data_IF_568928166686
#
_entry.id   IF_568928166686
#
_cell.length_a   1.000
_cell.length_b   1.000
_cell.length_c   1.000
_cell.angle_alpha   90.00
_cell.angle_beta   90.00
_cell.angle_gamma   90.00
#
_symmetry.space_group_name_H-M   'P 1'
#
loop_
_entity.id
_entity.type
_entity.pdbx_description
1 polymer ?
#
# COMPACT_ATOMS: atom_id res chain seq x y z
N UNK A 1 -12.33 -6.65 -36.02
CA UNK A 1 -13.68 -5.76 -35.40
C UNK A 1 -14.21 -5.93 -33.77
N UNK A 2 -15.51 -7.04 -34.63
CA UNK A 2 -16.03 -8.05 -33.33
C UNK A 2 -15.03 -8.46 -32.67
N UNK A 3 -14.16 -9.31 -33.07
CA UNK A 3 -13.66 -9.85 -32.61
C UNK A 3 -12.32 -9.29 -31.65
N UNK A 4 -12.05 -8.18 -32.04
CA UNK A 4 -11.01 -7.84 -31.10
C UNK A 4 -11.69 -7.05 -30.10
N UNK A 5 -13.15 -6.38 -30.00
CA UNK A 5 -14.12 -6.02 -29.00
C UNK A 5 -14.17 -7.35 -28.27
N UNK A 6 -14.57 -7.94 -28.30
CA UNK A 6 -14.90 -9.73 -28.00
C UNK A 6 -13.50 -9.83 -26.92
N UNK A 7 -12.22 -9.62 -27.51
CA UNK A 7 -11.46 -10.06 -26.66
C UNK A 7 -10.94 -9.38 -25.73
N UNK A 8 -11.15 -7.95 -25.58
CA UNK A 8 -10.74 -6.81 -24.96
C UNK A 8 -10.24 -7.38 -23.11
N UNK A 9 -11.47 -7.31 -22.95
CA UNK A 9 -12.00 -7.81 -21.60
C UNK A 9 -10.95 -8.98 -21.25
N UNK A 10 -10.47 -9.63 -21.53
CA UNK A 10 -9.49 -10.75 -21.61
C UNK A 10 -8.09 -10.08 -21.43
N UNK A 11 -7.77 -9.14 -23.24
CA UNK A 11 -6.69 -8.67 -23.32
C UNK A 11 -6.52 -7.48 -22.40
N UNK A 12 -7.14 -6.91 -22.02
CA UNK A 12 -7.22 -5.87 -20.83
C UNK A 12 -6.84 -6.46 -19.72
N UNK A 13 -6.93 -7.36 -19.13
CA UNK A 13 -6.67 -8.27 -18.11
C UNK A 13 -5.02 -9.46 -18.31
N UNK A 14 -5.48 -10.15 -18.10
CA UNK A 14 -3.73 -10.96 -19.60
C UNK A 14 -2.42 -10.65 -19.56
N UNK A 15 -2.93 -9.17 -20.59
CA UNK A 15 -1.58 -8.77 -21.45
C UNK A 15 -0.96 -7.43 -19.71
N UNK A 16 -1.45 -6.77 -18.98
CA UNK A 16 -0.81 -5.97 -18.24
C UNK A 16 -0.59 -7.33 -16.65
N UNK A 17 -1.37 -8.12 -16.81
CA UNK A 17 -0.64 -9.22 -15.95
C UNK A 17 0.63 -10.03 -16.28
N UNK A 18 0.87 -10.75 -17.23
CA UNK A 18 2.07 -11.11 -18.10
C UNK A 18 2.94 -10.03 -18.39
N UNK A 19 2.84 -9.16 -18.67
CA UNK A 19 4.02 -7.91 -18.80
C UNK A 19 4.67 -7.37 -17.27
N UNK A 20 3.46 -7.19 -15.82
CA UNK A 20 4.25 -7.24 -15.04
C UNK A 20 4.84 -8.07 -14.58
N UNK A 21 4.96 -9.35 -14.89
CA UNK A 21 5.83 -10.44 -14.67
C UNK A 21 7.50 -10.01 -15.11
N UNK A 22 7.46 -9.20 -16.08
CA UNK A 22 8.90 -8.75 -16.50
C UNK A 22 9.82 -8.07 -15.39
N UNK A 23 9.20 -7.66 -14.16
CA UNK A 23 9.33 -7.02 -13.11
C UNK A 23 10.43 -6.00 -13.33
N UNK A 24 9.62 -5.24 -14.85
CA UNK A 24 9.53 -3.72 -15.03
C UNK A 24 8.93 -3.21 -15.33
N UNK A 25 8.34 -2.20 -14.28
CA UNK A 25 7.49 -1.06 -14.06
C UNK A 25 7.48 -0.15 -15.54
N UNK A 26 8.59 -0.11 -16.03
CA UNK A 26 8.41 0.91 -17.41
C UNK A 26 7.98 0.14 -18.44
N UNK A 27 8.79 -1.29 -18.95
CA UNK A 27 8.60 -2.11 -20.10
C UNK A 27 7.33 -2.81 -20.00
N UNK A 28 6.78 -3.22 -18.96
CA UNK A 28 5.20 -4.09 -18.41
C UNK A 28 3.92 -3.19 -19.47
N UNK A 29 4.36 -1.86 -18.28
CA UNK A 29 3.07 -1.14 -19.07
C UNK A 29 3.49 -0.50 -20.33
N UNK A 30 4.21 -0.03 -20.86
CA UNK A 30 5.11 0.12 -22.38
C UNK A 30 3.57 -1.01 -23.02
N UNK A 31 4.31 -2.02 -22.72
CA UNK A 31 4.24 -3.68 -23.63
C UNK A 31 2.38 -3.43 -23.32
N UNK A 32 2.09 -3.12 -22.50
CA UNK A 32 0.30 -3.36 -22.16
C UNK A 32 -0.12 -2.28 -23.20
N UNK A 33 0.48 -0.58 -22.90
CA UNK A 33 -0.13 -0.09 -23.86
C UNK A 33 0.00 -0.26 -25.05
N UNK A 34 0.85 -0.79 -25.80
CA UNK A 34 1.22 -0.83 -27.21
C UNK A 34 0.17 -1.97 -27.83
N UNK A 35 0.00 -3.16 -26.55
CA UNK A 35 -0.55 -4.44 -27.16
C UNK A 35 -2.63 -4.10 -26.51
N UNK A 36 -2.56 -3.71 -26.09
CA UNK A 36 -4.12 -3.09 -25.77
C UNK A 36 -4.53 -1.72 -26.01
N UNK A 37 -3.71 -1.00 -25.08
CA UNK A 37 -4.95 0.34 -25.88
C UNK A 37 -4.34 0.90 -27.22
N UNK A 38 -3.03 0.77 -27.78
CA UNK A 38 -3.37 1.22 -28.97
C UNK A 38 -3.55 0.84 -30.17
N UNK A 39 -4.10 -0.76 -30.31
CA UNK A 39 -4.92 -0.88 -31.22
C UNK A 39 -6.40 -0.76 -30.86
N UNK A 40 -6.98 -0.44 -29.95
CA UNK A 40 -8.25 -0.01 -29.58
C UNK A 40 -7.73 1.66 -29.98
N UNK A 41 -7.36 2.32 -29.39
CA UNK A 41 -7.23 3.85 -29.82
C UNK A 41 -6.92 4.15 -31.36
N UNK A 42 -6.39 3.09 -32.22
CA UNK A 42 -5.81 3.64 -33.35
C UNK A 42 -7.63 2.66 -34.51
N UNK A 43 -8.43 1.79 -33.69
CA UNK A 43 -9.23 1.53 -34.13
C UNK A 43 -10.19 1.92 -34.13
N UNK A 44 -10.42 2.78 -32.68
CA UNK A 44 -11.45 4.33 -32.68
C UNK A 44 -11.62 4.97 -33.92
N UNK A 45 -10.28 5.24 -34.12
CA UNK A 45 -9.98 6.71 -34.85
C UNK A 45 -10.30 6.04 -36.05
N UNK A 46 -9.58 5.09 -36.49
CA UNK A 46 -10.16 4.30 -37.87
C UNK A 46 -11.76 4.05 -38.34
N UNK A 47 -12.40 4.23 -36.72
CA UNK A 47 -14.09 4.03 -37.28
C UNK A 47 -14.22 5.58 -37.91
N UNK A 48 -13.79 6.30 -36.74
CA UNK A 48 -14.11 7.86 -36.81
C UNK A 48 -14.49 8.19 -38.21
N UNK A 49 -13.09 7.74 -38.58
CA UNK A 49 -12.70 8.50 -40.05
C UNK A 49 -12.94 7.64 -41.24
N UNK A 50 -13.84 6.22 -40.52
CA UNK A 50 -14.33 5.51 -41.92
C UNK A 50 -15.70 5.88 -42.04
N UNK A 51 -16.61 6.21 -40.73
CA UNK A 51 -17.80 7.09 -40.55
C UNK A 51 -17.50 7.68 -41.31
N UNK A 52 -16.76 8.95 -41.29
CA UNK A 52 -16.75 10.83 -41.90
C UNK A 52 -16.81 10.19 -43.44
N UNK A 53 -15.68 9.25 -43.55
CA UNK A 53 -15.38 8.59 -45.36
C UNK A 53 -16.50 7.80 -45.78
N UNK A 54 -17.68 7.55 -44.99
CA UNK A 54 -18.81 6.40 -45.16
C UNK A 54 -19.96 8.12 -45.72
N UNK A 55 -19.96 8.58 -44.49
CA UNK A 55 -20.64 9.53 -44.90
C UNK A 55 -20.73 10.70 -46.05
N UNK A 56 -18.99 11.62 -46.24
CA UNK A 56 -18.72 12.00 -47.11
C UNK A 56 -19.33 11.46 -48.84
N UNK A 57 -18.74 10.11 -48.59
CA UNK A 57 -19.04 8.70 -49.88
C UNK A 57 -20.69 8.66 -49.72
N UNK A 58 -21.78 8.63 -48.80
CA UNK A 58 -22.86 8.49 -48.76
C UNK A 58 -23.02 9.56 -49.31
N UNK A 59 -22.36 10.86 -49.06
CA UNK A 59 -23.43 12.37 -49.79
C UNK A 59 -22.89 12.28 -51.40
N UNK A 60 -21.56 12.05 -51.70
CA UNK A 60 -20.96 12.17 -52.95
C UNK A 60 -22.15 10.93 -53.42
N UNK A 61 -22.44 9.51 -53.31
CA UNK A 61 -23.32 8.84 -53.74
C UNK A 61 -24.70 9.51 -53.61
N UNK A 62 -25.27 10.28 -52.84
CA UNK A 62 -26.31 11.02 -52.99
C UNK A 62 -26.53 11.97 -53.86
N UNK A 63 -25.31 12.80 -54.13
CA UNK A 63 -25.50 14.00 -55.20
C UNK A 63 -25.08 12.83 -56.29
N UNK A 64 -24.47 11.96 -56.63
CA UNK A 64 -24.96 10.85 -57.85
C UNK A 64 -26.01 10.30 -58.06
N UNK A 65 -26.47 9.74 -57.33
CA UNK A 65 -27.43 9.35 -57.50
C UNK A 65 -28.86 10.21 -57.84
N UNK A 66 -28.89 11.32 -57.34
CA UNK A 66 -30.00 12.68 -57.78
C UNK A 66 -29.43 13.27 -59.01
N UNK A 67 -28.16 13.28 -59.17
CA UNK A 67 -28.03 13.63 -60.91
C UNK A 67 -28.54 12.48 -61.56
N UNK A 68 -28.31 11.14 -61.29
CA UNK A 68 -28.44 10.18 -62.40
C UNK A 68 -29.75 9.85 -62.20
N UNK A 69 -30.90 9.95 -61.15
CA UNK A 69 -31.94 9.86 -60.77
C UNK A 69 -32.72 11.39 -62.38
N UNK A 70 -32.17 12.10 -62.37
CA UNK A 70 -32.13 13.42 -62.94
C UNK A 70 -31.61 13.01 -65.08
N UNK A 71 -31.14 12.10 -65.38
CA UNK A 71 -30.45 11.45 -66.32
C UNK A 71 -31.32 10.29 -66.80
N UNK A 72 -31.44 9.01 -65.95
CA UNK A 72 -32.12 8.15 -65.73
C UNK A 72 -34.10 8.52 -66.18
N UNK A 73 -34.65 9.38 -66.30
CA UNK A 73 -35.81 9.16 -66.89
C UNK A 73 -35.67 8.89 -68.32
N UNK A 74 -34.62 8.20 -69.04
CA UNK A 74 -34.34 7.50 -70.20
C UNK A 74 -33.54 6.24 -70.11
N UNK A 75 -33.78 5.20 -70.04
CA UNK A 75 -33.13 3.74 -70.24
C UNK A 75 -32.93 2.55 -69.18
N UNK A 76 -34.14 1.74 -69.57
CA UNK A 76 -34.46 0.65 -69.12
C UNK A 76 -33.40 -0.67 -69.04
N UNK A 77 -33.74 -1.41 -67.91
CA UNK A 77 -33.17 -2.87 -68.14
C UNK A 77 -32.53 -3.43 -67.54
N UNK A 78 -32.60 -4.41 -66.42
CA UNK A 78 -32.35 -5.90 -66.57
C UNK A 78 -30.74 -6.48 -65.99
N UNK A 79 -31.18 -6.67 -65.12
CA UNK A 79 -30.66 -8.54 -64.04
C UNK A 79 -29.43 -9.35 -64.21
N UNK A 80 -28.75 -9.62 -63.30
CA UNK A 80 -28.64 -11.23 -63.19
C UNK A 80 -27.52 -11.35 -62.88
N UNK A 81 -26.37 -11.93 -61.40
CA UNK A 81 -26.44 -13.14 -61.76
C UNK A 81 -25.85 -13.20 -60.10
N UNK A 82 -26.37 -14.01 -59.02
CA UNK A 82 -26.03 -14.40 -57.26
C UNK A 82 -24.74 -16.08 -57.82
N UNK A 83 -23.80 -15.40 -57.31
CA UNK A 83 -22.51 -16.66 -57.04
C UNK A 83 -23.02 -17.01 -55.60
N UNK A 84 -23.00 -18.33 -55.16
CA UNK A 84 -23.04 -18.52 -53.97
C UNK A 84 -21.63 -18.38 -53.13
N UNK A 85 -20.94 -17.46 -52.98
CA UNK A 85 -19.96 -17.48 -51.88
C UNK A 85 -20.35 -17.94 -50.49
N UNK A 86 -19.74 -19.34 -50.39
CA UNK A 86 -19.65 -20.26 -49.49
C UNK A 86 -18.53 -19.50 -48.04
N UNK A 87 -19.13 -18.52 -47.70
CA UNK A 87 -18.26 -17.34 -47.12
C UNK A 87 -18.20 -17.91 -45.81
N UNK A 88 -16.57 -17.97 -45.33
CA UNK A 88 -15.74 -18.22 -44.41
C UNK A 88 -16.91 -17.84 -42.89
N UNK A 89 -17.48 -16.90 -42.31
CA UNK A 89 -18.47 -16.04 -41.77
C UNK A 89 -19.11 -17.00 -41.66
N UNK A 90 -19.26 -18.64 -42.13
CA UNK A 90 -20.40 -19.22 -41.11
C UNK A 90 -19.54 -20.75 -40.81
N UNK A 91 -18.51 -20.62 -41.69
CA UNK A 91 -17.29 -21.88 -41.14
C UNK A 91 -16.89 -21.55 -39.90
N UNK A 92 -16.08 -20.45 -39.69
CA UNK A 92 -15.44 -19.94 -38.47
C UNK A 92 -16.41 -20.23 -37.02
N UNK A 93 -17.55 -19.54 -37.16
CA UNK A 93 -18.52 -18.98 -35.68
C UNK A 93 -18.48 -21.10 -35.55
N UNK A 94 -19.24 -22.08 -36.89
CA UNK A 94 -19.31 -23.48 -36.52
C UNK A 94 -18.51 -23.89 -35.53
N UNK A 95 -17.39 -23.36 -35.68
CA UNK A 95 -15.97 -24.34 -34.71
C UNK A 95 -15.76 -23.43 -34.00
N UNK A 96 -15.59 -22.15 -33.66
CA UNK A 96 -15.62 -21.88 -32.65
C UNK A 96 -16.65 -21.79 -31.33
N UNK A 97 -17.93 -21.72 -31.80
CA UNK A 97 -18.69 -21.46 -31.10
C UNK A 97 -19.10 -22.87 -29.81
N UNK A 98 -18.87 -23.96 -30.35
CA UNK A 98 -18.38 -25.07 -29.43
C UNK A 98 -17.57 -25.23 -28.38
N UNK A 99 -16.41 -24.51 -29.29
CA UNK A 99 -15.07 -24.96 -28.21
C UNK A 99 -15.03 -23.27 -27.07
N UNK A 100 -15.99 -22.99 -27.16
CA UNK A 100 -15.87 -21.51 -26.66
C UNK A 100 -16.03 -21.72 -25.16
N UNK A 101 -17.25 -22.39 -25.04
CA UNK A 101 -17.47 -22.49 -23.67
C UNK A 101 -16.42 -23.78 -22.66
N UNK A 102 -15.63 -24.38 -23.20
CA UNK A 102 -14.27 -24.89 -22.61
C UNK A 102 -13.10 -24.15 -23.11
N UNK A 103 -13.28 -23.10 -23.63
CA UNK A 103 -11.57 -22.11 -23.55
C UNK A 103 -12.28 -20.87 -22.55
N UNK A 104 -13.34 -20.68 -22.39
CA UNK A 104 -14.24 -19.11 -21.56
C UNK A 104 -13.48 -19.49 -20.05
N UNK A 105 -13.46 -20.46 -19.72
CA UNK A 105 -12.83 -20.41 -18.40
C UNK A 105 -11.38 -20.35 -18.04
N UNK A 106 -10.63 -21.04 -19.00
CA UNK A 106 -9.44 -20.42 -19.02
C UNK A 106 -9.00 -18.97 -19.59
N UNK A 107 -10.38 -17.90 -20.49
CA UNK A 107 -9.67 -17.20 -20.66
C UNK A 107 -10.34 -16.06 -20.32
N UNK A 108 -11.31 -16.41 -18.90
CA UNK A 108 -11.86 -15.48 -18.20
C UNK A 108 -10.34 -15.00 -17.04
N UNK A 109 -10.61 -13.40 -16.80
CA UNK A 109 -9.82 -13.34 -15.94
C UNK A 109 -9.95 -13.45 -14.51
N UNK A 110 -8.99 -14.55 -13.72
CA UNK A 110 -9.50 -14.52 -12.23
C UNK A 110 -9.39 -13.63 -11.16
N UNK A 111 -10.17 -12.68 -11.68
CA UNK A 111 -10.81 -11.34 -10.91
C UNK A 111 -11.91 -11.97 -9.94
N UNK A 112 -11.10 -12.07 -8.40
CA UNK A 112 -12.60 -12.76 -7.61
C UNK A 112 -13.52 -12.21 -7.62
N UNK A 113 -14.66 -12.30 -6.97
CA UNK A 113 -15.73 -11.57 -7.01
C UNK A 113 -15.65 -9.98 -5.49
N UNK A 114 -16.27 -9.58 -5.88
CA UNK A 114 -15.72 -8.70 -4.42
C UNK A 114 -17.41 -7.90 -4.46
N UNK A 115 -17.70 -8.19 -2.96
CA UNK A 115 -16.70 -8.95 -1.98
C UNK A 115 -17.24 -10.41 -2.36
N UNK A 116 -16.15 -11.14 -1.59
CA UNK A 116 -15.66 -13.09 -1.80
C UNK A 116 -17.20 -13.31 -0.52
N UNK A 117 -17.75 -13.84 -1.05
CA UNK A 117 -18.50 -15.28 -0.10
C UNK A 117 -18.10 -16.46 0.72
N UNK A 118 -16.84 -16.38 0.39
CA UNK A 118 -15.98 -17.54 0.92
C UNK A 118 -14.54 -17.19 1.09
N UNK A 119 -13.62 -17.79 1.34
CA UNK A 119 -12.22 -17.69 1.16
C UNK A 119 -11.82 -18.34 -0.35
N UNK A 120 -10.98 -17.80 -1.02
CA UNK A 120 -10.41 -18.45 -2.09
C UNK A 120 -9.11 -19.27 -1.67
N UNK A 121 -9.45 -20.48 -2.20
CA UNK A 121 -7.76 -21.09 -2.55
C UNK A 121 -7.35 -21.13 -4.21
N UNK A 122 -5.96 -20.90 -3.92
CA UNK A 122 -5.84 -20.84 -5.50
C UNK A 122 -5.28 -22.21 -5.79
N UNK A 123 -5.37 -21.95 -6.94
CA UNK A 123 -5.37 -23.95 -7.67
C UNK A 123 -4.08 -24.62 -7.93
N UNK A 124 -3.04 -23.83 -7.60
CA UNK A 124 -1.53 -24.18 -7.57
C UNK A 124 -0.56 -23.73 -7.17
N UNK A 125 -0.97 -23.03 -5.66
CA UNK A 125 0.00 -22.61 -4.95
C UNK A 125 -0.43 -22.66 -3.82
N UNK A 126 -0.13 -23.10 -2.68
CA UNK A 126 -0.87 -22.75 -1.09
C UNK A 126 -1.50 -21.75 -0.65
N UNK A 127 -1.98 -20.43 -1.08
CA UNK A 127 -2.57 -19.39 -0.95
C UNK A 127 -3.77 -19.49 -0.92
N UNK A 128 -3.96 -18.56 0.25
CA UNK A 128 -5.46 -18.27 0.70
C UNK A 128 -6.20 -16.69 0.49
N UNK A 129 -6.80 -16.60 -0.01
CA UNK A 129 -7.29 -15.21 -0.09
C UNK A 129 -8.78 -14.84 0.84
N UNK A 130 -8.33 -14.43 1.97
CA UNK A 130 -10.04 -14.33 3.28
C UNK A 130 -10.80 -13.18 2.56
N UNK A 131 -9.92 -11.74 2.54
CA UNK A 131 -10.34 -10.51 2.04
C UNK A 131 -10.13 -10.17 0.63
N UNK A 132 -11.19 -9.21 -0.03
CA UNK A 132 -10.73 -8.63 -1.34
C UNK A 132 -11.76 -7.57 -1.76
N UNK A 133 -11.61 -6.30 -1.20
CA UNK A 133 -12.48 -5.37 -1.55
C UNK A 133 -12.00 -3.86 -2.15
N UNK A 134 -12.01 -3.47 -3.55
CA UNK A 134 -12.00 -2.16 -3.29
C UNK A 134 -12.35 -0.92 -2.83
N UNK A 135 -11.65 -0.04 -2.51
CA UNK A 135 -11.58 0.74 -1.36
C UNK A 135 -10.69 2.60 -1.81
N UNK A 136 -10.86 3.15 -0.81
CA UNK A 136 -10.21 4.37 -1.06
C UNK A 136 -8.77 4.41 -1.61
N UNK A 137 -7.73 3.49 -0.87
CA UNK A 137 -6.80 3.28 -1.24
C UNK A 137 -6.07 2.14 -2.46
N UNK A 138 -7.29 2.03 -2.80
CA UNK A 138 -7.22 0.85 -4.30
C UNK A 138 -7.90 -0.16 -3.55
N UNK A 139 -6.83 -1.76 -3.92
CA UNK A 139 -7.37 -2.99 -3.57
C UNK A 139 -7.22 -3.74 -2.17
N UNK A 140 -7.76 -3.54 -1.40
CA UNK A 140 -7.47 -4.05 0.18
C UNK A 140 -7.43 -5.42 0.20
N UNK A 141 -6.50 -6.31 -0.02
CA UNK A 141 -6.81 -7.82 0.34
C UNK A 141 -5.74 -8.37 1.41
N UNK A 142 -6.75 -9.30 2.23
CA UNK A 142 -6.56 -10.36 3.35
C UNK A 142 -6.37 -11.40 2.49
N UNK A 143 -4.69 -11.76 2.49
CA UNK A 143 -4.45 -13.14 2.14
C UNK A 143 -3.38 -13.93 3.43
N UNK A 144 -3.05 -15.68 2.79
CA UNK A 144 -2.47 -16.36 3.93
C UNK A 144 -1.60 -16.92 2.56
N UNK A 145 -0.76 -17.14 3.23
CA UNK A 145 0.21 -18.07 2.03
C UNK A 145 0.73 -19.19 3.18
N UNK A 146 0.14 -20.49 3.04
CA UNK A 146 -0.13 -21.78 3.92
C UNK A 146 1.22 -22.47 3.51
N UNK A 147 1.40 -23.37 4.91
CA UNK A 147 2.66 -24.08 4.49
C UNK A 147 2.55 -25.09 3.36
N UNK A 148 3.07 -25.50 2.56
CA UNK A 148 3.27 -26.65 1.41
C UNK A 148 2.78 -27.77 2.40
N UNK A 149 2.24 -29.00 1.77
CA UNK A 149 1.42 -30.12 2.26
C UNK A 149 2.46 -31.05 2.83
N UNK A 150 3.82 -30.84 2.32
CA UNK A 150 4.81 -31.90 2.47
C UNK A 150 5.51 -31.00 3.75
N UNK A 151 5.38 -29.97 4.45
CA UNK A 151 6.49 -29.30 4.89
C UNK A 151 6.48 -29.82 6.25
N UNK A 152 8.07 -29.61 6.70
CA UNK A 152 8.01 -29.92 8.36
C UNK A 152 9.06 -28.51 8.68
N UNK A 153 8.58 -28.34 10.08
CA UNK A 153 9.77 -27.47 10.92
C UNK A 153 11.39 -27.90 10.37
N UNK A 154 11.88 -27.26 9.80
CA UNK A 154 13.72 -27.33 9.32
C UNK A 154 13.96 -27.64 7.90
N UNK A 155 12.85 -27.40 7.59
CA UNK A 155 12.73 -27.60 5.78
C UNK A 155 13.34 -25.89 5.16
N UNK A 156 13.94 -26.28 4.58
CA UNK A 156 14.32 -24.48 3.41
C UNK A 156 12.93 -24.64 2.97
N UNK A 157 12.91 -23.52 2.82
CA UNK A 157 11.41 -22.54 2.10
C UNK A 157 12.31 -21.53 0.49
N UNK A 158 11.63 -21.79 -0.08
CA UNK A 158 11.60 -20.61 -1.34
C UNK A 158 10.89 -19.72 -0.94
N UNK A 159 9.93 -19.68 -0.77
CA UNK A 159 9.07 -18.16 -0.38
C UNK A 159 8.67 -18.64 0.98
N UNK A 160 8.71 -17.35 1.90
CA UNK A 160 7.92 -17.50 3.38
C UNK A 160 6.99 -17.85 3.43
N UNK A 161 6.05 -18.72 4.29
CA UNK A 161 4.86 -19.79 4.28
C UNK A 161 4.46 -19.25 5.70
N UNK A 162 3.29 -19.93 6.01
CA UNK A 162 2.49 -19.72 7.46
C UNK A 162 1.87 -18.10 7.71
N UNK A 163 1.87 -17.30 7.03
CA UNK A 163 1.67 -15.77 7.80
C UNK A 163 0.26 -15.42 6.71
N UNK A 164 0.17 -14.42 7.59
CA UNK A 164 -1.22 -13.65 6.83
C UNK A 164 -0.78 -12.14 6.92
N UNK A 165 -1.34 -11.66 5.27
CA UNK A 165 -0.69 -10.48 5.08
C UNK A 165 -2.17 -9.75 4.55
N UNK A 166 -1.92 -8.67 5.45
CA UNK A 166 -3.05 -7.18 4.62
C UNK A 166 -1.85 -6.22 3.49
N UNK A 167 -2.50 -6.46 2.35
CA UNK A 167 -2.31 -5.24 1.44
C UNK A 167 -3.33 -4.65 1.17
N UNK A 168 -2.76 -3.02 0.46
CA UNK A 168 -3.59 -1.99 -0.31
C UNK A 168 -2.67 -2.36 -1.68
N UNK A 169 -3.48 -3.15 -2.78
CA UNK A 169 -2.57 -2.73 -4.34
C UNK A 169 -1.01 -3.71 -4.08
N UNK A 170 -0.30 -2.87 -4.40
CA UNK A 170 1.27 -3.30 -4.05
C UNK A 170 1.85 -2.95 -3.12
N UNK A 171 1.19 -2.59 -2.01
CA UNK A 171 1.87 -2.00 -0.58
C UNK A 171 1.42 -3.06 0.37
N UNK A 172 2.02 -3.35 0.76
CA UNK A 172 2.28 -4.41 1.95
C UNK A 172 1.65 -3.66 3.51
N UNK A 173 0.95 -3.98 3.74
CA UNK A 173 0.39 -2.89 4.94
C UNK A 173 0.30 -3.76 6.21
N UNK A 174 1.42 -4.81 6.52
CA UNK A 174 1.76 -5.68 7.63
C UNK A 174 1.18 -7.15 7.54
N UNK A 175 1.17 -8.23 8.62
CA UNK A 175 1.08 -9.15 8.38
C UNK A 175 1.54 -10.10 9.70
N UNK A 176 1.34 -10.81 10.12
CA UNK A 176 1.19 -11.99 11.54
C UNK A 176 2.07 -12.95 10.96
N UNK A 177 2.01 -14.10 11.48
CA UNK A 177 2.69 -15.48 11.52
C UNK A 177 1.85 -16.21 12.24
N UNK A 178 1.26 -17.48 11.95
CA UNK A 178 0.48 -18.34 11.98
C UNK A 178 0.58 -19.74 12.39
N UNK A 179 -0.05 -20.48 12.94
CA UNK A 179 0.04 -22.15 12.84
C UNK A 179 1.57 -22.36 13.10
N UNK A 180 2.07 -23.40 12.86
CA UNK A 180 3.11 -23.43 13.66
C UNK A 180 4.65 -22.59 13.91
N UNK A 181 4.25 -21.55 13.18
CA UNK A 181 5.74 -20.35 13.34
C UNK A 181 4.35 -18.94 14.49
N UNK A 182 3.93 -19.37 15.15
CA UNK A 182 3.37 -18.63 16.48
C UNK A 182 4.11 -19.43 17.86
N UNK A 183 4.98 -18.18 18.05
CA UNK A 183 5.45 -18.59 19.43
C UNK A 183 5.42 -17.71 20.37
N UNK A 184 5.89 -17.87 21.39
CA UNK A 184 6.02 -17.07 23.01
C UNK A 184 6.74 -17.47 23.68
N UNK A 185 7.36 -16.12 23.99
CA UNK A 185 8.33 -15.85 24.80
C UNK A 185 8.50 -16.62 26.80
N UNK A 186 6.88 -16.25 26.38
CA UNK A 186 6.20 -16.55 27.85
C UNK A 186 5.65 -18.09 28.28
N UNK A 187 5.89 -18.69 29.53
CA UNK A 187 5.35 -20.12 29.67
C UNK A 187 4.14 -19.45 30.10
N UNK A 188 3.21 -18.29 30.32
CA UNK A 188 2.39 -17.51 30.65
C UNK A 188 1.79 -17.35 29.59
N UNK A 189 1.00 -17.82 28.17
CA UNK A 189 0.49 -17.45 26.63
C UNK A 189 -0.67 -16.59 27.37
N UNK A 190 -1.14 -15.70 27.04
CA UNK A 190 -2.14 -14.90 26.55
C UNK A 190 -2.06 -14.49 25.33
N UNK A 191 -2.55 -15.07 24.00
CA UNK A 191 -2.39 -15.28 23.02
C UNK A 191 -3.38 -13.56 22.36
N UNK A 192 -2.94 -13.12 21.54
CA UNK A 192 -3.83 -12.58 20.94
C UNK A 192 -4.28 -13.09 19.62
N UNK A 193 -5.67 -12.89 18.85
CA UNK A 193 -6.73 -13.55 18.49
C UNK A 193 -7.10 -12.79 17.50
N UNK A 194 -7.63 -13.17 16.38
CA UNK A 194 -8.46 -12.65 14.93
C UNK A 194 -9.93 -12.94 15.68
N UNK A 195 -10.37 -12.12 15.07
CA UNK A 195 -12.27 -12.27 15.28
C UNK A 195 -13.10 -13.40 15.53
N UNK A 196 -12.52 -14.87 14.67
CA UNK A 196 -12.42 -15.85 14.60
C UNK A 196 -12.26 -16.99 15.31
N UNK A 197 -11.18 -16.62 16.53
CA UNK A 197 -10.35 -17.12 17.43
C UNK A 197 -9.20 -17.52 17.25
N UNK A 198 -9.00 -17.24 15.74
CA UNK A 198 -7.54 -18.01 15.53
C UNK A 198 -5.92 -17.38 16.18
N UNK A 199 -5.27 -17.84 16.68
CA UNK A 199 -4.08 -17.44 17.32
C UNK A 199 -2.96 -16.62 16.37
N UNK A 200 -3.08 -15.46 16.50
CA UNK A 200 -1.77 -14.85 16.13
C UNK A 200 -0.41 -14.69 16.84
N UNK A 201 0.44 -14.46 15.83
CA UNK A 201 2.13 -14.40 16.07
C UNK A 201 2.23 -13.14 16.02
N UNK A 202 3.63 -13.11 15.90
CA UNK A 202 4.62 -11.87 15.73
C UNK A 202 4.35 -11.49 14.20
N UNK A 203 4.73 -9.66 14.57
CA UNK A 203 4.89 -9.64 12.99
C UNK A 203 5.33 -10.06 11.89
N UNK A 204 5.14 -10.14 10.67
CA UNK A 204 6.21 -10.43 9.39
C UNK A 204 7.34 -9.05 9.48
N UNK A 205 7.14 -8.05 9.95
CA UNK A 205 7.86 -7.15 9.96
C UNK A 205 8.08 -6.60 11.10
N UNK A 206 9.77 -6.13 11.29
CA UNK A 206 10.63 -5.44 12.38
C UNK A 206 10.01 -4.09 12.64
N UNK A 207 9.70 -3.30 11.32
CA UNK A 207 9.21 -1.82 11.12
C UNK A 207 7.92 -1.50 12.35
N UNK A 208 7.16 -2.09 12.27
CA UNK A 208 5.73 -1.71 13.10
C UNK A 208 6.30 -2.01 14.66
N UNK A 209 6.84 -3.18 14.68
CA UNK A 209 7.76 -3.32 16.18
C UNK A 209 8.66 -2.05 16.65
N UNK A 210 10.00 -1.50 15.83
CA UNK A 210 10.63 -0.86 15.83
C UNK A 210 9.97 0.65 16.46
N UNK A 211 8.62 0.74 15.73
CA UNK A 211 7.49 2.30 15.99
C UNK A 211 7.37 1.87 17.41
N UNK A 212 7.28 1.27 18.31
CA UNK A 212 6.67 0.79 19.48
C UNK A 212 7.84 0.85 20.83
N UNK A 213 9.56 1.40 20.29
CA UNK A 213 10.42 2.13 20.35
C UNK A 213 10.21 2.98 21.76
N UNK A 214 8.93 4.39 21.20
CA UNK A 214 9.05 5.19 21.78
C UNK A 214 8.33 5.40 22.84
N UNK A 215 8.14 4.28 23.51
CA UNK A 215 7.61 4.04 24.98
C UNK A 215 8.52 3.51 26.14
N UNK A 216 9.73 3.13 25.14
CA UNK A 216 11.40 2.92 26.20
C UNK A 216 11.80 4.80 25.82
N UNK A 217 11.11 5.77 25.41
CA UNK A 217 12.00 7.29 25.46
C UNK A 217 11.79 7.39 27.33
N UNK A 218 12.68 7.89 27.55
CA UNK A 218 12.12 8.84 28.86
C UNK A 218 11.80 9.81 28.92
N UNK A 219 10.37 10.10 29.57
CA UNK A 219 9.65 11.01 30.18
C UNK A 219 9.51 11.82 31.31
N UNK A 220 9.41 12.65 31.65
CA UNK A 220 9.06 13.21 32.98
C UNK A 220 7.52 13.33 33.29
N UNK A 221 6.76 13.33 32.77
CA UNK A 221 5.38 12.91 32.89
C UNK A 221 5.00 11.31 33.14
N UNK A 222 5.94 10.82 33.03
CA UNK A 222 5.92 9.19 33.47
C UNK A 222 5.58 8.90 34.89
N UNK A 223 6.73 9.87 35.31
CA UNK A 223 6.32 10.21 36.44
C UNK A 223 5.31 10.33 37.90
N UNK A 224 4.40 10.62 37.42
CA UNK A 224 3.05 11.67 37.91
C UNK A 224 2.15 10.41 38.09
N UNK A 225 2.32 10.03 39.42
CA UNK A 225 1.45 8.85 39.60
C UNK A 225 -0.13 9.27 39.22
N UNK A 226 -0.77 8.81 38.21
CA UNK A 226 -2.10 8.74 37.86
C UNK A 226 -2.48 9.10 36.19
N UNK A 227 -0.99 9.66 35.34
CA UNK A 227 -1.39 9.99 34.67
C UNK A 227 -2.11 8.83 33.18
N UNK A 228 -3.15 9.29 32.57
CA UNK A 228 -3.58 7.93 31.74
C UNK A 228 -2.83 8.24 30.30
N UNK A 229 -1.81 7.37 30.00
CA UNK A 229 -1.39 7.84 28.91
C UNK A 229 -2.17 8.02 27.66
N UNK A 230 -1.81 8.62 26.51
CA UNK A 230 -2.53 8.61 25.41
C UNK A 230 -1.57 8.37 24.59
N UNK A 231 -2.08 7.93 23.57
CA UNK A 231 -1.52 7.32 21.99
C UNK A 231 -2.56 7.98 20.67
N UNK A 232 -1.45 8.61 19.51
CA UNK A 232 -2.45 8.53 18.22
C UNK A 232 -1.60 7.69 17.55
N UNK A 233 -2.38 7.08 16.87
CA UNK A 233 -2.00 6.27 15.63
C UNK A 233 -2.48 6.63 13.91
N UNK A 234 -1.50 7.45 13.88
CA UNK A 234 -1.68 8.30 12.00
C UNK A 234 -1.26 6.92 10.96
N UNK A 235 -2.35 6.31 10.09
CA UNK A 235 -1.94 5.13 9.75
C UNK A 235 -2.39 3.56 10.43
N UNK A 236 -2.77 3.03 9.78
CA UNK A 236 -3.32 1.84 10.54
C UNK A 236 -2.50 0.39 10.62
N UNK A 237 -2.69 0.42 8.88
CA UNK A 237 -2.17 -1.03 8.74
C UNK A 237 -2.93 -2.18 9.09
N UNK A 238 -2.34 -3.73 9.25
CA UNK A 238 -2.45 -4.78 10.11
C UNK A 238 -2.88 -4.14 11.88
N UNK A 239 -2.66 -2.84 12.13
CA UNK A 239 -3.21 -2.52 13.54
C UNK A 239 -1.61 -3.03 14.59
N UNK A 240 -0.56 -3.34 14.31
CA UNK A 240 0.30 -4.29 15.26
C UNK A 240 0.90 -3.15 16.40
N UNK A 241 1.40 -1.76 15.97
CA UNK A 241 1.28 -0.57 16.73
C UNK A 241 0.28 -0.88 17.58
N UNK A 242 -0.49 0.22 17.07
CA UNK A 242 -2.29 0.32 17.82
C UNK A 242 -2.00 -0.66 18.84
N UNK A 243 -2.41 -1.93 18.49
CA UNK A 243 -3.13 -3.58 19.22
C UNK A 243 -1.85 -3.41 20.32
N UNK A 244 -0.60 -3.30 20.04
CA UNK A 244 0.64 -3.23 21.15
C UNK A 244 0.82 -2.28 22.71
N UNK A 245 0.42 -0.55 21.74
CA UNK A 245 0.04 0.19 22.50
C UNK A 245 -1.38 0.05 23.47
N UNK A 246 -2.55 -0.51 23.12
CA UNK A 246 -3.56 -0.59 23.93
C UNK A 246 -2.97 -2.05 24.86
N UNK A 247 -2.05 -3.02 24.46
CA UNK A 247 -2.36 -4.00 25.26
C UNK A 247 -1.08 -3.63 26.50
N UNK A 248 -0.63 -2.24 26.23
CA UNK A 248 -0.03 -1.37 27.51
C UNK A 248 -0.77 -0.26 28.31
N UNK A 249 -1.80 -0.77 27.97
CA UNK A 249 -3.10 0.07 28.75
C UNK A 249 -2.47 1.74 28.22
N UNK A 250 -2.30 2.02 27.45
CA UNK A 250 -2.14 3.14 26.62
C UNK A 250 -3.58 3.24 26.09
N UNK A 251 -4.01 4.69 26.27
CA UNK A 251 -5.53 4.90 25.73
C UNK A 251 -5.24 5.44 24.19
N UNK A 252 -5.48 4.35 23.35
CA UNK A 252 -4.94 4.86 21.79
C UNK A 252 -6.12 5.26 20.64
N UNK A 253 -5.79 6.33 19.99
CA UNK A 253 -6.58 6.81 19.22
C UNK A 253 -5.96 6.66 17.63
N UNK A 254 -6.84 6.12 16.66
CA UNK A 254 -6.87 5.72 15.03
C UNK A 254 -7.13 6.43 14.48
N UNK A 255 -6.21 6.79 13.48
CA UNK A 255 -7.13 7.91 12.04
C UNK A 255 -6.09 6.81 11.20
N UNK A 256 -6.85 6.76 10.32
CA UNK A 256 -7.02 5.69 8.94
C UNK A 256 -7.80 5.79 7.87
N UNK A 257 -7.28 6.39 7.14
CA UNK A 257 -7.76 6.84 5.88
C UNK A 257 -9.01 5.96 4.78
N UNK A 258 -8.42 4.49 5.13
CA UNK A 258 -8.89 3.21 4.23
C UNK A 258 -10.00 2.50 5.56
N UNK A 259 -11.30 2.45 5.55
CA UNK A 259 -12.29 1.96 6.01
C UNK A 259 -12.45 0.33 5.70
N UNK A 260 -11.77 0.02 4.71
CA UNK A 260 -11.43 -1.60 4.01
C UNK A 260 -10.30 -1.94 4.81
N UNK A 261 -8.91 -1.40 4.96
CA UNK A 261 -7.90 -1.47 6.09
C UNK A 261 -8.23 -1.58 7.78
N UNK A 262 -9.03 -0.41 8.25
CA UNK A 262 -9.64 -0.49 9.43
C UNK A 262 -10.24 -1.90 9.73
N UNK A 263 -11.54 -2.38 8.85
CA UNK A 263 -12.24 -3.59 8.73
C UNK A 263 -11.41 -4.59 8.55
N UNK A 264 -10.27 -4.91 7.73
CA UNK A 264 -9.31 -5.39 7.83
C UNK A 264 -8.89 -5.80 9.41
N UNK A 265 -8.16 -5.15 9.72
CA UNK A 265 -7.71 -5.14 10.74
C UNK A 265 -8.12 -5.65 11.92
N UNK A 266 -9.44 -5.04 12.30
CA UNK A 266 -10.38 -5.61 12.90
C UNK A 266 -10.55 -7.21 13.09
N UNK A 267 -11.13 -7.39 11.66
CA UNK A 267 -11.68 -8.84 11.72
C UNK A 267 -10.84 -10.11 11.47
N UNK A 268 -8.92 -9.64 11.01
CA UNK A 268 -8.53 -10.41 10.76
C UNK A 268 -6.81 -10.67 11.64
N UNK A 269 -6.81 -9.58 12.17
CA UNK A 269 -5.31 -9.03 12.73
C UNK A 269 -5.76 -8.70 14.36
N UNK A 270 -6.97 -8.91 14.94
CA UNK A 270 -6.66 -8.41 16.55
C UNK A 270 -7.10 -7.13 17.19
N UNK A 271 -7.01 -6.52 15.79
CA UNK A 271 -7.11 -5.08 16.86
C UNK A 271 -8.19 -4.89 17.63
N UNK A 272 -7.79 -3.90 19.08
CA UNK A 272 -9.50 -4.10 19.92
C UNK A 272 -10.30 -2.91 19.08
N UNK A 273 -11.51 -3.03 19.57
CA UNK A 273 -12.27 -1.91 19.47
C UNK A 273 -11.88 -0.71 20.34
N UNK A 274 -11.51 0.37 20.09
CA UNK A 274 -11.41 1.71 20.82
C UNK A 274 -12.59 2.33 21.15
N UNK A 275 -13.75 2.26 20.35
CA UNK A 275 -14.65 2.72 20.35
C UNK A 275 -14.83 3.71 19.31
N UNK A 276 -15.88 4.74 19.37
CA UNK A 276 -16.31 5.52 18.31
C UNK A 276 -15.66 6.97 18.23
N UNK A 277 -15.33 7.30 19.44
CA UNK A 277 -14.67 8.22 20.17
C UNK A 277 -13.02 8.51 19.67
N UNK A 278 -12.40 7.40 19.59
CA UNK A 278 -11.09 7.26 19.33
C UNK A 278 -10.68 6.62 17.91
N UNK A 279 -11.78 6.00 16.89
CA UNK A 279 -11.88 6.02 15.49
C UNK A 279 -12.09 6.89 14.94
N UNK A 280 -11.56 7.35 13.67
CA UNK A 280 -11.37 8.28 12.56
C UNK A 280 -11.25 8.14 11.47
N UNK A 281 -11.78 7.66 10.51
CA UNK A 281 -12.01 7.31 9.51
C UNK A 281 -11.93 8.49 8.49
N UNK A 282 -10.50 8.84 8.43
CA UNK A 282 -10.74 9.79 7.47
C UNK A 282 -8.82 10.88 6.83
N UNK A 283 -8.70 11.30 6.52
CA UNK A 283 -7.65 12.47 6.14
C UNK A 283 -6.97 12.94 7.47
N UNK A 284 -5.65 12.45 7.96
CA UNK A 284 -4.82 12.80 9.39
C UNK A 284 -4.50 14.20 9.20
N UNK A 285 -4.19 15.01 7.87
CA UNK A 285 -3.78 16.44 8.03
C UNK A 285 -5.16 17.19 8.37
N UNK A 286 -6.73 16.80 7.87
CA UNK A 286 -8.07 16.89 8.48
C UNK A 286 -8.40 16.89 9.91
N UNK A 287 -7.86 15.57 10.66
CA UNK A 287 -7.86 15.29 11.67
C UNK A 287 -7.12 16.64 12.76
N UNK A 288 -5.76 16.39 12.10
CA UNK A 288 -4.69 16.82 13.27
C UNK A 288 -4.82 18.35 13.88
N UNK A 289 -5.57 19.07 12.04
CA UNK A 289 -6.10 20.27 12.36
C UNK A 289 -7.17 20.82 13.03
N UNK A 290 -8.44 19.94 13.19
CA UNK A 290 -8.88 20.32 14.08
C UNK A 290 -9.35 20.06 15.30
N UNK A 291 -8.74 18.93 15.70
CA UNK A 291 -7.78 18.30 17.36
C UNK A 291 -7.22 19.73 17.74
N UNK A 292 -6.64 20.13 17.23
CA UNK A 292 -5.84 21.70 17.39
C UNK A 292 -6.64 22.28 17.73
N UNK A 293 -7.29 22.87 16.64
CA UNK A 293 -8.42 24.11 16.85
C UNK A 293 -9.47 23.66 18.44
N UNK A 294 -9.94 22.53 18.33
CA UNK A 294 -10.80 21.97 19.79
C UNK A 294 -9.51 22.52 20.75
N UNK A 295 -8.39 21.88 20.76
CA UNK A 295 -7.48 22.29 22.22
C UNK A 295 -7.76 23.64 22.19
N UNK A 296 -7.16 24.51 21.48
CA UNK A 296 -7.32 25.78 21.43
C UNK A 296 -8.44 26.60 21.66
N UNK A 297 -9.55 26.12 21.41
CA UNK A 297 -11.10 26.37 22.14
C UNK A 297 -11.19 26.18 24.01
N UNK A 298 -10.93 25.03 23.90
CA UNK A 298 -11.95 24.44 24.82
C UNK A 298 -10.52 24.19 26.27
N UNK A 299 -9.39 24.26 25.95
CA UNK A 299 -8.07 24.53 26.88
C UNK A 299 -8.06 22.76 27.46
N UNK A 300 -8.90 21.80 26.98
CA UNK A 300 -8.59 20.74 27.48
C UNK A 300 -6.64 20.25 27.53
N UNK A 301 -6.42 20.00 27.90
CA UNK A 301 -4.92 19.55 28.29
C UNK A 301 -4.25 18.23 28.32
N UNK A 302 -5.65 17.17 28.95
CA UNK A 302 -5.59 16.03 29.15
C UNK A 302 -5.99 15.17 27.65
N UNK A 303 -6.64 15.93 26.58
CA UNK A 303 -6.88 15.24 25.41
C UNK A 303 -5.22 15.18 24.24
N UNK A 304 -4.34 15.78 24.84
CA UNK A 304 -2.51 15.84 24.47
C UNK A 304 -2.47 14.30 24.12
N UNK A 305 -1.69 14.11 23.19
CA UNK A 305 -1.12 12.79 23.17
C UNK A 305 0.83 12.56 23.58
N UNK A 306 0.87 11.74 24.25
CA UNK A 306 2.00 11.02 25.27
C UNK A 306 2.96 10.47 23.81
N UNK A 307 1.90 9.63 22.77
CA UNK A 307 2.47 9.05 21.74
C UNK A 307 2.06 9.29 20.73
N UNK A 308 2.65 9.16 19.66
CA UNK A 308 2.12 9.58 18.21
C UNK A 308 3.07 8.17 17.30
N UNK A 309 2.45 7.29 16.54
CA UNK A 309 2.84 6.45 15.51
C UNK A 309 2.49 7.67 14.16
N UNK A 310 3.43 7.42 13.31
CA UNK A 310 3.01 8.26 11.90
C UNK A 310 3.34 7.32 10.92
N UNK A 311 2.44 6.27 10.61
CA UNK A 311 2.77 5.37 9.49
C UNK A 311 2.01 5.37 8.53
N UNK A 312 1.88 6.58 6.99
CA UNK A 312 0.84 6.41 6.36
C UNK A 312 2.26 6.18 5.03
N UNK A 313 1.47 4.98 4.20
CA UNK A 313 2.29 4.67 2.96
C UNK A 313 1.33 3.76 2.00
N UNK A 314 1.84 4.40 1.16
CA UNK A 314 0.81 3.84 -0.26
C UNK A 314 1.44 4.00 -1.42
N UNK A 315 1.32 2.82 -2.14
CA UNK A 315 1.77 2.86 -3.62
C UNK A 315 3.27 2.98 -3.64
N UNK A 316 4.24 2.85 -2.97
CA UNK A 316 5.85 3.20 -3.05
C UNK A 316 5.85 4.58 -2.45
N UNK A 317 5.55 5.42 -1.50
CA UNK A 317 5.67 6.63 -1.28
C UNK A 317 4.64 6.88 -0.14
N UNK A 318 5.42 8.08 0.91
CA UNK A 318 4.83 8.36 1.82
C UNK A 318 3.55 9.69 1.36
N UNK A 319 2.09 10.18 2.01
CA UNK A 319 0.96 10.93 1.23
C UNK A 319 2.07 11.88 1.47
N UNK A 320 2.23 13.25 1.05
CA UNK A 320 3.22 14.59 0.44
C UNK A 320 2.84 15.66 1.73
N UNK A 321 1.36 15.30 1.78
CA UNK A 321 0.64 16.52 2.79
C UNK A 321 0.77 16.25 4.17
N UNK A 322 1.07 15.22 4.70
CA UNK A 322 1.36 15.24 5.98
C UNK A 322 2.69 15.11 6.55
N UNK A 323 3.48 15.54 5.60
CA UNK A 323 5.72 15.08 5.57
C UNK A 323 5.27 17.08 5.48
N UNK A 324 4.87 18.15 5.39
CA UNK A 324 5.41 19.35 5.87
C UNK A 324 5.08 19.92 7.19
N UNK A 325 5.86 20.90 7.46
CA UNK A 325 6.54 21.87 8.44
C UNK A 325 4.98 22.19 8.94
N UNK A 326 4.06 22.48 8.11
CA UNK A 326 2.96 22.96 8.99
C UNK A 326 1.97 21.90 9.79
N UNK A 327 2.17 20.78 8.97
CA UNK A 327 1.41 19.69 9.71
C UNK A 327 1.83 19.31 11.26
N UNK A 328 3.39 19.23 11.08
CA UNK A 328 4.39 19.08 12.00
C UNK A 328 4.32 19.72 13.35
N UNK A 329 3.74 20.98 12.95
CA UNK A 329 3.62 21.82 13.50
C UNK A 329 2.12 22.03 14.18
N UNK A 330 0.78 21.39 13.86
CA UNK A 330 -0.46 21.77 13.86
C UNK A 330 -0.09 20.30 14.85
N UNK A 331 0.20 19.08 14.55
CA UNK A 331 0.91 17.67 15.21
C UNK A 331 1.56 17.83 16.98
N UNK A 332 2.59 18.69 16.88
CA UNK A 332 3.26 19.24 17.77
C UNK A 332 2.44 20.30 18.77
N UNK A 333 1.12 20.68 18.28
CA UNK A 333 0.34 21.46 19.39
C UNK A 333 -0.85 20.31 20.03
N UNK A 334 -0.46 19.43 19.28
CA UNK A 334 -1.60 18.28 20.35
C UNK A 334 -1.22 16.97 20.73
N UNK A 335 0.03 17.05 20.89
CA UNK A 335 1.40 16.55 21.76
C UNK A 335 1.81 17.14 23.04
N UNK A 336 1.74 16.14 24.03
CA UNK A 336 2.50 16.77 25.78
C UNK A 336 3.93 17.17 25.10
N UNK A 337 4.52 18.43 25.70
CA UNK A 337 5.75 19.05 25.70
C UNK A 337 6.98 17.96 25.77
N UNK A 338 6.92 16.64 26.24
CA UNK A 338 7.65 15.67 26.45
C UNK A 338 7.35 14.27 25.61
N UNK A 339 6.07 14.63 24.90
CA UNK A 339 5.59 13.95 23.89
C UNK A 339 6.05 13.12 22.81
N UNK A 340 6.31 11.96 22.87
CA UNK A 340 7.57 11.70 21.50
C UNK A 340 6.42 11.10 20.14
N UNK A 341 6.76 11.64 18.81
CA UNK A 341 6.48 10.88 17.55
C UNK A 341 7.51 10.04 17.67
N UNK A 342 6.97 8.76 16.39
CA UNK A 342 8.03 8.10 15.59
C UNK A 342 7.47 8.01 14.38
N UNK A 343 8.13 8.27 13.07
CA UNK A 343 7.51 8.64 11.90
C UNK A 343 8.52 7.70 10.87
N UNK A 344 7.48 6.80 10.30
CA UNK A 344 8.04 5.39 9.63
C UNK A 344 8.18 6.52 7.93
N UNK A 345 9.44 5.80 7.36
CA UNK A 345 9.71 6.44 6.07
C UNK A 345 10.42 5.07 5.26
N UNK A 346 10.02 4.94 4.56
CA UNK A 346 10.73 3.52 3.61
C UNK A 346 11.40 4.00 2.48
N UNK A 347 12.83 4.16 2.05
CA UNK A 347 13.73 4.91 1.24
C UNK A 347 15.59 4.57 1.77
N UNK A 348 16.05 5.28 0.55
CA UNK A 348 17.38 4.64 0.64
C UNK A 348 17.57 5.86 1.54
N UNK A 349 19.02 5.81 2.60
CA UNK A 349 19.28 6.63 3.45
C UNK A 349 19.73 7.98 2.76
N UNK A 350 20.38 8.20 1.67
CA UNK A 350 20.48 9.64 1.24
C UNK A 350 20.09 10.20 0.37
N UNK A 351 19.00 10.00 0.10
CA UNK A 351 18.08 9.96 -0.61
C UNK A 351 17.49 11.23 -0.38
N UNK A 352 16.82 12.28 -2.11
CA UNK A 352 16.21 13.52 -1.61
C UNK A 352 15.18 13.27 -0.83
N UNK A 353 14.21 12.21 -0.50
CA UNK A 353 13.21 11.95 0.25
C UNK A 353 13.60 12.29 2.03
N UNK A 354 14.46 11.10 2.19
CA UNK A 354 15.12 11.18 3.40
C UNK A 354 15.57 12.73 4.07
N UNK A 355 16.72 13.14 2.88
CA UNK A 355 16.84 14.43 3.75
C UNK A 355 16.04 15.77 3.83
N UNK A 356 14.34 15.30 3.27
CA UNK A 356 13.22 16.30 2.94
C UNK A 356 12.94 16.46 4.06
N UNK A 357 12.86 14.96 4.68
CA UNK A 357 12.02 14.53 5.34
C UNK A 357 12.30 15.23 6.61
N UNK A 358 13.96 14.55 7.12
CA UNK A 358 14.66 14.92 8.09
C UNK A 358 14.77 16.18 8.98
N UNK A 359 15.23 17.14 7.57
CA UNK A 359 14.97 18.38 7.56
C UNK A 359 13.96 19.19 8.12
N UNK A 360 13.12 18.86 7.52
CA UNK A 360 11.59 18.99 7.68
C UNK A 360 11.38 18.78 9.33
N UNK A 361 11.67 17.14 9.82
CA UNK A 361 11.27 16.90 11.24
C UNK A 361 12.25 17.47 11.98
N UNK A 362 13.72 18.14 12.32
CA UNK A 362 14.70 18.59 12.79
C UNK A 362 13.71 20.62 12.63
N UNK A 363 13.44 21.06 11.76
CA UNK A 363 13.22 22.55 11.73
C UNK A 363 11.58 22.18 12.80
N UNK A 364 11.00 21.37 12.71
CA UNK A 364 9.82 21.24 13.81
C UNK A 364 9.59 20.71 15.03
N UNK A 365 10.59 19.74 15.57
CA UNK A 365 11.10 19.36 17.01
C UNK A 365 12.53 19.65 16.95
N UNK A 366 12.79 19.78 18.15
CA UNK A 366 14.02 20.01 18.68
C UNK A 366 15.32 18.61 18.44
N UNK A 367 14.81 17.64 19.64
CA UNK A 367 15.11 16.47 19.10
C UNK A 367 14.99 15.43 18.04
N UNK A 368 15.56 14.72 17.59
CA UNK A 368 15.20 13.93 16.17
C UNK A 368 16.52 12.81 16.53
N UNK A 369 16.06 11.56 16.21
CA UNK A 369 16.78 10.43 15.93
C UNK A 369 16.62 9.62 15.24
N UNK A 370 17.62 8.89 14.56
CA UNK A 370 16.87 7.78 13.35
C UNK A 370 16.83 6.41 13.75
N UNK A 371 16.15 5.68 13.21
CA UNK A 371 17.02 3.61 13.41
C UNK A 371 16.35 3.38 12.50
N UNK A 372 16.89 2.02 11.54
CA UNK A 372 16.21 1.36 11.08
C UNK A 372 15.90 0.03 10.88
N UNK A 373 15.32 -0.82 10.12
CA UNK A 373 14.64 -2.17 10.44
C UNK A 373 15.29 -3.24 10.09
N UNK A 374 16.22 -2.93 9.31
CA UNK A 374 16.92 -3.97 8.72
C UNK A 374 17.84 -5.04 9.40
N UNK A 375 18.34 -6.13 9.26
CA UNK A 375 18.93 -7.12 9.84
C UNK A 375 20.03 -6.25 9.82
N UNK A 376 21.56 -7.30 10.65
CA UNK A 376 22.85 -7.05 10.72
C UNK A 376 23.30 -6.82 9.07
N UNK A 377 23.83 -5.52 8.76
CA UNK A 377 24.16 -5.40 7.35
C UNK A 377 25.54 -4.76 7.31
N UNK A 378 26.21 -4.34 6.51
CA UNK A 378 27.59 -3.93 6.72
C UNK A 378 27.19 -2.38 5.93
N UNK A 379 27.90 -1.32 6.29
CA UNK A 379 27.81 0.12 5.72
C UNK A 379 27.11 0.42 4.52
N UNK A 380 28.27 -0.36 3.96
CA UNK A 380 27.89 -0.18 1.99
C UNK A 380 26.51 -0.65 1.76
N UNK A 381 25.93 -2.15 2.15
CA UNK A 381 24.29 -2.41 2.45
C UNK A 381 23.33 -1.29 2.88
N UNK A 382 24.10 -0.61 3.86
CA UNK A 382 23.14 0.10 4.42
C UNK A 382 22.99 1.73 3.56
N UNK A 383 23.65 1.87 3.02
CA UNK A 383 23.67 3.22 2.30
C UNK A 383 23.10 3.24 0.45
N UNK A 384 23.22 1.97 0.03
CA UNK A 384 22.35 1.20 -1.02
C UNK A 384 21.28 0.67 -0.51
N UNK A 385 20.88 0.20 -0.04
CA UNK A 385 19.90 -0.66 0.70
C UNK A 385 18.46 0.33 0.75
N UNK A 386 17.44 -0.13 0.10
CA UNK A 386 15.90 0.05 0.47
C UNK A 386 15.25 -0.31 1.58
N UNK A 387 15.24 0.55 2.75
CA UNK A 387 14.77 0.22 4.03
C UNK A 387 13.94 0.68 4.84
N UNK A 388 13.71 0.49 5.87
CA UNK A 388 12.58 1.60 6.64
C UNK A 388 12.97 2.19 7.78
N UNK A 389 13.58 3.39 7.86
CA UNK A 389 13.90 4.88 8.69
C UNK A 389 12.81 5.12 9.44
N UNK A 390 12.74 4.92 10.78
CA UNK A 390 11.92 5.26 12.28
C UNK A 390 12.69 6.40 12.46
N UNK A 391 12.34 7.99 12.11
CA UNK A 391 12.36 8.72 13.76
C UNK A 391 11.82 8.85 14.17
N UNK A 392 12.78 9.04 15.66
CA UNK A 392 11.95 9.30 16.79
C UNK A 392 12.10 10.99 16.55
N UNK A 393 11.13 11.75 17.21
CA UNK A 393 11.31 13.15 17.42
C UNK A 393 10.01 13.80 18.86
N UNK A 394 10.70 14.56 19.78
CA UNK A 394 10.15 14.95 20.60
C UNK A 394 10.22 16.79 20.53
N UNK A 395 8.86 17.36 21.28
CA UNK A 395 9.37 18.73 21.27
C UNK A 395 9.74 19.37 22.53
N UNK A 396 10.04 18.19 23.24
CA UNK A 396 10.86 18.45 24.24
C UNK A 396 12.31 19.17 24.33
N UNK A 397 12.66 19.79 25.53
CA UNK A 397 14.48 20.51 25.20
C UNK A 397 15.47 19.29 25.97
N UNK A 398 14.91 18.46 26.41
CA UNK A 398 15.52 17.56 26.98
C UNK A 398 16.15 16.52 26.03
N UNK A 399 17.30 15.73 25.84
CA UNK A 399 17.67 14.63 25.16
C UNK A 399 17.04 13.88 24.92
N UNK A 400 16.25 13.13 23.57
CA UNK A 400 15.98 12.08 23.22
C UNK A 400 16.82 10.59 23.65
N UNK A 401 16.63 10.14 25.11
CA UNK A 401 17.41 9.12 25.33
C UNK A 401 16.33 7.71 25.92
N UNK A 402 16.55 6.61 25.21
CA UNK A 402 16.17 5.26 25.53
C UNK A 402 16.22 4.23 26.74
N UNK A 403 15.58 4.52 27.84
CA UNK A 403 15.33 3.11 28.89
C UNK A 403 15.47 1.83 28.06
N UNK A 404 16.52 0.98 29.21
CA UNK A 404 16.50 -0.52 28.58
C UNK A 404 15.10 -1.39 28.60
N UNK A 405 14.73 -1.64 28.00
CA UNK A 405 13.35 -3.00 27.79
C UNK A 405 13.63 -4.00 28.90
N UNK A 406 12.22 -4.03 29.43
CA UNK A 406 11.83 -4.85 30.49
C UNK A 406 11.07 -5.58 29.97
N UNK A 407 10.62 -7.37 31.07
CA UNK A 407 9.97 -8.76 30.29
C UNK A 407 8.48 -7.76 29.79
N UNK A 408 8.11 -6.95 30.70
CA UNK A 408 7.01 -6.57 30.18
C UNK A 408 6.96 -5.70 28.90
N UNK A 409 7.54 -4.94 28.67
CA UNK A 409 7.77 -4.13 27.24
C UNK A 409 7.96 -5.07 25.92
N UNK A 410 8.20 -6.64 26.00
CA UNK A 410 8.25 -7.43 24.86
C UNK A 410 6.51 -8.36 24.71
N UNK A 411 6.04 -7.98 25.66
CA UNK A 411 4.44 -8.83 25.30
C UNK A 411 4.45 -9.77 24.94
N UNK A 412 5.44 -10.92 25.61
CA UNK A 412 5.94 -12.00 25.30
C UNK A 412 6.17 -12.34 23.83
N UNK A 413 6.66 -11.58 23.53
CA UNK A 413 7.05 -11.12 21.46
C UNK A 413 8.53 -11.57 21.59
N UNK A 414 8.82 -12.53 20.25
CA UNK A 414 10.17 -12.94 20.50
C UNK A 414 11.07 -11.52 19.48
N UNK A 415 10.41 -11.41 18.39
CA UNK A 415 10.63 -9.92 17.80
C UNK A 415 10.74 -8.43 18.21
N UNK A 416 9.95 -8.60 19.46
CA UNK A 416 10.02 -7.05 20.30
C UNK A 416 11.27 -7.28 21.47
N UNK A 417 11.62 -8.41 21.85
CA UNK A 417 12.33 -8.92 22.69
C UNK A 417 14.17 -8.41 21.66
N UNK A 418 13.67 -9.13 20.65
CA UNK A 418 14.95 -9.04 19.62
C UNK A 418 14.84 -7.31 18.95
N UNK A 419 14.31 -7.01 18.90
CA UNK A 419 13.94 -5.37 18.12
C UNK A 419 14.75 -4.39 18.92
N UNK A 420 14.19 -4.44 20.21
CA UNK A 420 14.36 -3.72 21.53
C UNK A 420 15.73 -3.71 21.76
N UNK A 421 16.02 -4.97 22.34
CA UNK A 421 17.41 -5.58 23.07
C UNK A 421 18.35 -5.22 21.82
N UNK A 422 18.29 -4.80 20.40
CA UNK A 422 19.14 -4.29 19.58
C UNK A 422 18.89 -3.05 19.39
N UNK A 423 18.23 -2.09 19.93
CA UNK A 423 17.77 -1.24 19.86
C UNK A 423 19.47 0.14 19.42
N UNK A 424 20.47 0.04 20.22
CA UNK A 424 21.49 0.82 20.22
C UNK A 424 21.97 0.58 18.54
N UNK A 425 22.24 -0.92 18.37
CA UNK A 425 22.32 -0.79 16.99
C UNK A 425 21.97 -0.84 15.98
N UNK A 426 20.82 -0.16 15.70
CA UNK A 426 20.10 0.28 14.94
C UNK A 426 19.75 1.54 14.50
N UNK A 427 20.63 2.24 15.43
CA UNK A 427 20.80 3.57 15.44
C UNK A 427 21.35 4.06 13.66
N UNK A 428 21.14 5.25 13.41
CA UNK A 428 21.82 5.91 12.15
C UNK A 428 22.52 6.88 12.82
N UNK A 429 23.59 7.21 12.18
CA UNK A 429 24.07 8.35 12.68
C UNK A 429 23.22 9.49 11.56
N UNK A 430 22.55 10.54 11.82
CA UNK A 430 21.54 11.61 11.13
C UNK A 430 22.87 11.87 10.10
N UNK A 431 24.19 12.52 10.24
CA UNK A 431 25.18 12.85 8.70
C UNK A 431 24.92 12.16 7.62
N UNK A 432 24.45 10.76 7.80
CA UNK A 432 24.69 10.09 6.90
C UNK A 432 23.29 10.31 5.75
N UNK A 433 22.73 11.07 6.44
CA UNK A 433 21.47 11.15 5.57
C UNK A 433 21.16 12.56 5.20
N UNK A 434 21.94 13.53 5.84
CA UNK A 434 21.89 15.16 5.51
C UNK A 434 23.54 15.49 4.92
N UNK A 435 23.86 14.77 4.16
CA UNK A 435 24.70 14.70 3.59
C UNK A 435 24.62 15.08 2.22
N UNK A 436 25.55 16.56 1.92
CA UNK A 436 26.01 16.84 0.89
C UNK A 436 24.59 18.62 0.89
N UNK A 437 23.83 18.32 1.95
CA UNK A 437 22.90 19.90 2.23
C UNK A 437 24.13 21.00 2.38
N UNK A 438 24.14 22.17 1.60
CA UNK A 438 24.76 23.08 2.34
C UNK A 438 24.04 23.97 3.08
N UNK A 439 24.48 24.77 4.15
CA UNK A 439 23.81 25.39 4.94
C UNK A 439 23.21 26.47 4.64
N UNK A 440 23.15 27.31 3.10
CA UNK A 440 22.46 28.25 2.23
C UNK A 440 21.64 27.70 1.87
N UNK A 441 21.45 26.29 1.52
CA UNK A 441 20.38 25.19 0.53
C UNK A 441 19.32 24.93 2.03
N UNK A 442 19.62 24.73 3.52
CA UNK A 442 18.74 24.27 4.31
C UNK A 442 16.87 24.42 3.99
N UNK A 443 17.18 25.55 3.87
CA UNK A 443 15.47 25.80 3.14
C UNK A 443 14.90 25.07 1.79
N UNK A 444 15.34 25.24 0.84
CA UNK A 444 14.90 24.16 -0.11
C UNK A 444 14.75 22.72 0.14
N UNK A 445 15.01 22.16 0.89
CA UNK A 445 14.83 21.05 1.88
C UNK A 445 13.13 20.97 2.67
N UNK A 446 12.85 22.01 3.30
CA UNK A 446 11.86 22.18 4.41
C UNK A 446 11.16 21.98 3.39
N UNK A 447 9.91 20.45 3.83
CA UNK A 447 8.62 20.19 2.77
C UNK A 447 7.76 21.67 3.53
N UNK A 448 6.98 22.27 2.55
CA UNK A 448 5.64 22.80 2.78
C UNK A 448 4.92 22.54 2.03
N UNK A 449 3.22 23.09 2.91
CA UNK A 449 2.24 22.82 1.80
C UNK A 449 2.13 23.05 0.13
N UNK A 450 3.33 24.50 0.28
CA UNK A 450 3.60 24.99 -1.02
C UNK A 450 4.37 24.55 -1.79
N UNK A 451 4.67 24.09 -3.07
CA UNK A 451 6.06 23.48 -3.80
C UNK A 451 6.51 22.10 -2.95
N UNK A 452 5.76 21.74 -2.85
CA UNK A 452 6.21 20.38 -2.08
C UNK A 452 6.83 19.46 -3.15
N UNK A 453 7.82 18.94 -3.85
CA UNK A 453 8.36 18.40 -4.22
C UNK A 453 8.58 16.82 -3.62
N UNK A 454 8.42 16.64 -2.87
CA UNK A 454 8.25 15.13 -1.97
C UNK A 454 7.89 13.94 -2.89
N UNK A 455 6.56 14.24 -3.16
CA UNK A 455 5.54 13.13 -4.24
C UNK A 455 6.63 12.82 -5.39
N UNK A 456 7.51 14.23 -6.29
CA UNK A 456 8.42 13.98 -7.28
C UNK A 456 9.47 13.21 -6.89
N UNK A 457 10.01 13.50 -6.15
CA UNK A 457 11.55 12.87 -5.51
C UNK A 457 11.21 11.45 -5.05
N UNK A 458 10.05 11.38 -4.69
CA UNK A 458 9.84 9.56 -4.16
C UNK A 458 9.55 8.59 -5.63
N UNK A 459 8.97 9.26 -7.00
CA UNK A 459 8.94 8.51 -7.75
C UNK A 459 9.54 7.18 -8.11
N UNK A 460 11.33 7.84 -8.21
CA UNK A 460 12.65 6.53 -8.58
C UNK A 460 11.90 5.59 -7.27
N UNK A 461 12.32 6.09 -6.20
CA UNK A 461 12.54 5.36 -4.76
C UNK A 461 11.07 4.01 -5.47
N UNK A 462 9.68 5.05 -5.47
CA UNK A 462 8.94 4.28 -5.82
C UNK A 462 8.89 2.84 -6.74
N UNK A 463 9.61 3.38 -7.63
CA UNK A 463 9.60 1.66 -8.94
C UNK A 463 10.36 0.96 -8.41
N UNK A 464 11.98 1.17 -7.61
CA UNK A 464 12.24 0.19 -7.04
C UNK A 464 11.74 -0.36 -5.86
N UNK A 465 10.88 0.51 -4.76
CA UNK A 465 10.28 -0.47 -4.10
C UNK A 465 9.44 -1.60 -4.59
N UNK A 466 8.94 -1.04 -5.76
CA UNK A 466 7.44 -2.30 -6.28
C UNK A 466 8.76 -3.47 -6.97
N UNK A 467 9.41 -3.31 -7.52
CA UNK A 467 10.78 -4.35 -7.62
C UNK A 467 10.77 -4.97 -7.00
N UNK A 468 11.54 -4.61 -5.27
CA UNK A 468 11.94 -5.15 -4.46
C UNK A 468 10.45 -6.19 -3.95
N UNK A 469 9.83 -5.86 -4.06
CA UNK A 469 8.44 -6.49 -3.16
C UNK A 469 7.89 -7.07 -4.41
N UNK A 470 8.59 -7.44 -5.46
CA UNK A 470 7.72 -8.64 -6.50
C UNK A 470 8.85 -9.73 -6.36
N UNK A 471 10.19 -9.39 -5.61
CA UNK A 471 11.29 -10.46 -5.36
C UNK A 471 11.00 -10.87 -4.23
N UNK A 472 10.10 -10.80 -3.21
CA UNK A 472 10.06 -11.42 -2.01
C UNK A 472 8.88 -12.41 -1.70
N UNK A 473 7.53 -11.61 -2.62
CA UNK A 473 6.41 -12.87 -2.69
C UNK A 473 6.69 -13.09 -4.13
N UNK A 474 5.83 -14.88 -4.04
CA UNK A 474 5.39 -14.83 -5.49
C UNK A 474 4.33 -14.12 -6.38
N UNK A 475 4.15 -14.05 -7.60
CA UNK A 475 4.10 -13.16 -8.10
C UNK A 475 1.77 -13.63 -7.76
N UNK A 476 1.45 -14.75 -8.00
CA UNK A 476 -0.01 -15.17 -7.34
C UNK A 476 -0.64 -14.29 -6.30
N UNK A 477 0.44 -13.77 -5.39
CA UNK A 477 0.05 -12.84 -4.26
C UNK A 477 -0.38 -11.62 -4.55
N UNK A 478 0.56 -10.97 -5.27
CA UNK A 478 -0.05 -9.67 -6.61
C UNK A 478 -1.16 -9.85 -7.15
N UNK A 479 -1.53 -10.91 -7.71
CA UNK A 479 -2.02 -10.66 -9.23
C UNK A 479 -3.00 -11.68 -8.58
N UNK A 480 -3.40 -12.07 -7.44
CA UNK A 480 -4.82 -12.85 -7.38
C UNK A 480 -5.56 -11.49 -6.16
N UNK A 481 -6.66 -11.32 -6.51
CA UNK A 481 -7.67 -10.23 -6.04
C UNK A 481 -8.79 -10.10 -6.29
#
# INVERSE_FOLDING_TARGET
MGTLFCSLPNLAYWVPLWTARWHDPVFGPVATHLLVLFPIAYSGIAIVKSLVLLALGGFVLGTWVVHTLLRVSIGKENTTSSSRFFSWQVLLPGILLPILPILLPYLQPPILPHPLSQPFLHPKLPLRILSSIPSVTGMVVVGEMLPPPDWQPGMPEEFPHSFRYLRASHSLLGGVWLGAKVHSRSAVRIPLLDQQGNELGDSIYSTFVLQEALRLVDRESKDSEGHNQNALIIGLGAGIAATALSRHNIATTVVEIDPAVYNASRQYFGLPDFGPDRVFLEDARSFVRRRRQRLELDGAQDEKFDFVVHDCFSGGGVPAHIFTIQFWEDLKMIMHVDGVVAVNFAGKLSSDPSKAILTTLQHSFEHCRAFHDAEPMSREELLSGFINLVFFCSPSSKPLTFRTPRENDYLSSHLRAHVFGSLPEREVDLQLINQNIHADDIDKWILRDQNNQLQKWQAEGALEHWQIMRQILPAPVWETF
#
